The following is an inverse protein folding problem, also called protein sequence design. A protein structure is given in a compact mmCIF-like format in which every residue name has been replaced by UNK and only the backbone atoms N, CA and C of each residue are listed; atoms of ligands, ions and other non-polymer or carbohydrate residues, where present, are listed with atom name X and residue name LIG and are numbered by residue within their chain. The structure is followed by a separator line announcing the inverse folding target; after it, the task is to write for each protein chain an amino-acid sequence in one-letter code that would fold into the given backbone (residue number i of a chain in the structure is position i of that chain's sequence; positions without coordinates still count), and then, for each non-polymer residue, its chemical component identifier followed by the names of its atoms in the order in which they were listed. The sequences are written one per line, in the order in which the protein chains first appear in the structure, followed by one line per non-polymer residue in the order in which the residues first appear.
data_IF_286615990524
#
_entry.id   IF_286615990524
#
_cell.length_a   1.000
_cell.length_b   1.000
_cell.length_c   1.000
_cell.angle_alpha   90.00
_cell.angle_beta   90.00
_cell.angle_gamma   90.00
#
_symmetry.space_group_name_H-M   'P 1'
#
loop_
_entity.id
_entity.type
_entity.pdbx_description
1 polymer ?
#
# COMPACT_ATOMS: atom_id res chain seq x y z
N UNK A 1 1.52 -9.51 2.19
CA UNK A 1 0.49 -9.78 3.61
C UNK A 1 -0.83 -8.76 3.43
N UNK A 2 -1.74 -9.39 3.20
CA UNK A 2 -3.30 -9.07 3.33
C UNK A 2 -3.00 -7.08 4.59
N UNK A 3 -3.13 -6.59 3.69
CA UNK A 3 -3.41 -5.42 4.47
C UNK A 3 -4.66 -5.59 5.21
N UNK A 4 -5.25 -5.63 6.44
CA UNK A 4 -6.27 -5.24 7.46
C UNK A 4 -6.99 -3.76 6.94
N UNK A 5 -7.54 -3.97 6.36
CA UNK A 5 -8.36 -2.43 6.33
C UNK A 5 -9.13 -1.71 7.28
N UNK A 6 -9.59 -2.42 7.78
CA UNK A 6 -10.70 -1.87 8.97
C UNK A 6 -9.87 -0.86 9.94
N UNK A 7 -8.73 -1.49 10.19
CA UNK A 7 -7.75 -0.52 11.63
C UNK A 7 -7.20 1.21 10.40
N UNK A 8 -7.16 1.11 9.35
CA UNK A 8 -6.69 1.75 8.49
C UNK A 8 -8.31 3.17 8.92
N UNK A 9 -8.71 2.58 8.05
CA UNK A 9 -10.16 3.49 8.40
C UNK A 9 -10.77 3.84 9.67
N UNK A 10 -10.65 2.85 10.70
CA UNK A 10 -10.70 3.88 12.37
C UNK A 10 -9.17 4.84 12.29
N UNK A 11 -8.55 4.92 12.22
CA UNK A 11 -7.30 5.77 12.44
C UNK A 11 -7.65 6.72 11.68
N UNK A 12 -8.25 6.74 10.14
CA UNK A 12 -8.42 7.91 9.78
C UNK A 12 -9.68 8.89 9.89
N UNK A 13 -10.93 8.27 10.68
CA UNK A 13 -11.61 8.49 11.65
C UNK A 13 -11.37 9.29 12.70
N UNK A 14 -10.58 8.89 13.49
CA UNK A 14 -9.59 9.23 14.56
C UNK A 14 -9.13 10.41 14.40
N UNK A 15 -8.36 10.73 12.95
CA UNK A 15 -7.44 11.40 13.24
C UNK A 15 -8.08 12.76 12.68
N UNK A 16 -9.36 12.93 12.13
CA UNK A 16 -10.21 13.71 11.42
C UNK A 16 -11.36 14.17 12.62
N UNK A 17 -12.20 12.96 13.25
CA UNK A 17 -13.14 13.14 13.86
C UNK A 17 -13.38 12.68 15.17
N UNK A 18 -11.87 12.23 16.01
CA UNK A 18 -11.87 11.66 17.33
C UNK A 18 -12.01 12.92 18.48
N UNK A 19 -12.43 14.25 17.99
CA UNK A 19 -12.50 15.32 19.18
C UNK A 19 -14.79 15.12 19.00
N UNK A 20 -14.80 14.34 18.37
CA UNK A 20 -16.33 14.34 17.96
C UNK A 20 -16.93 12.45 17.80
N UNK A 21 -16.37 12.23 17.70
CA UNK A 21 -16.75 10.29 17.20
C UNK A 21 -16.07 9.34 18.72
N UNK A 22 -16.51 8.55 19.34
CA UNK A 22 -15.49 7.65 19.76
C UNK A 22 -15.87 6.33 18.69
N UNK A 23 -14.26 5.56 18.30
CA UNK A 23 -14.57 4.61 17.25
C UNK A 23 -13.78 3.14 18.14
N UNK A 24 -14.43 1.99 18.24
CA UNK A 24 -14.53 1.11 18.75
C UNK A 24 -14.09 -0.24 17.44
N UNK A 25 -13.01 -0.59 17.80
CA UNK A 25 -12.90 -2.00 16.58
C UNK A 25 -13.00 -3.19 17.39
N UNK A 26 -13.26 -4.54 16.82
CA UNK A 26 -13.41 -5.56 17.20
C UNK A 26 -14.21 -6.02 17.89
N UNK A 27 -15.69 -5.71 17.95
CA UNK A 27 -16.62 -5.85 18.43
C UNK A 27 -17.04 -7.14 18.84
N UNK A 28 -17.47 -7.56 20.29
CA UNK A 28 -17.44 -9.08 21.16
C UNK A 28 -18.90 -8.37 20.97
N UNK A 29 -19.61 -9.31 20.13
CA UNK A 29 -21.38 -9.37 20.31
C UNK A 29 -21.99 -10.41 21.21
N UNK A 30 -21.01 -11.45 22.14
CA UNK A 30 -21.67 -12.52 23.06
C UNK A 30 -20.55 -12.60 23.76
N UNK A 31 -20.97 -13.59 24.82
CA UNK A 31 -20.24 -13.99 26.23
C UNK A 31 -19.10 -14.72 25.76
N UNK A 32 -18.95 -15.58 24.76
CA UNK A 32 -18.20 -15.92 23.95
C UNK A 32 -17.35 -15.36 22.14
N UNK A 33 -16.45 -15.74 22.44
CA UNK A 33 -15.67 -15.18 21.10
C UNK A 33 -15.87 -14.89 19.78
N UNK A 34 -17.46 -14.36 19.49
CA UNK A 34 -17.97 -13.94 18.55
C UNK A 34 -17.44 -12.40 18.47
N UNK A 35 -16.22 -12.55 17.96
CA UNK A 35 -15.46 -10.78 17.16
C UNK A 35 -16.28 -11.04 16.11
N UNK A 36 -16.72 -9.49 15.88
CA UNK A 36 -17.31 -8.87 14.43
C UNK A 36 -15.97 -8.19 14.23
N UNK A 37 -15.65 -8.08 12.96
CA UNK A 37 -14.69 -7.42 12.32
C UNK A 37 -15.83 -6.07 11.34
N UNK A 38 -16.11 -5.77 12.83
CA UNK A 38 -17.36 -4.37 12.90
C UNK A 38 -16.22 -2.93 13.17
N UNK A 39 -16.86 -1.66 12.84
CA UNK A 39 -16.25 -0.76 13.59
C UNK A 39 -17.65 -0.12 14.51
N UNK A 40 -17.76 0.05 15.55
CA UNK A 40 -18.63 0.66 16.52
C UNK A 40 -18.40 2.25 16.31
N UNK A 41 -19.34 2.98 15.56
CA UNK A 41 -19.11 4.56 16.26
C UNK A 41 -20.14 5.12 17.15
N UNK A 42 -19.82 6.03 18.14
CA UNK A 42 -20.70 6.43 18.87
C UNK A 42 -20.38 8.02 19.02
N UNK A 43 -21.20 8.68 19.11
CA UNK A 43 -21.74 10.23 19.21
C UNK A 43 -22.18 10.15 19.93
N UNK A 44 -22.46 12.13 20.11
CA UNK A 44 -22.99 13.00 21.28
C UNK A 44 -23.82 13.41 20.64
N UNK A 45 -25.41 13.45 20.62
CA UNK A 45 -26.49 13.70 19.71
C UNK A 45 -26.33 15.11 19.40
N UNK A 46 -25.59 15.94 19.76
CA UNK A 46 -25.93 17.42 19.99
C UNK A 46 -24.44 18.05 19.51
N UNK A 47 -23.58 16.87 18.55
CA UNK A 47 -22.39 17.06 17.72
C UNK A 47 -23.18 17.00 16.36
N UNK A 48 -22.89 18.59 15.81
CA UNK A 48 -23.22 18.80 14.34
C UNK A 48 -21.95 17.86 13.54
N UNK A 49 -22.33 16.98 12.85
CA UNK A 49 -21.11 16.51 11.42
C UNK A 49 -21.35 16.82 10.00
N UNK A 50 -20.46 16.53 8.97
CA UNK A 50 -20.65 17.23 7.95
C UNK A 50 -21.39 16.14 7.32
N UNK A 51 -22.07 15.91 6.01
CA UNK A 51 -22.46 15.09 5.60
C UNK A 51 -21.40 14.25 4.80
N UNK A 52 -21.04 12.60 5.13
CA UNK A 52 -22.44 11.84 5.21
C UNK A 52 -22.35 11.35 6.59
N UNK A 53 -21.23 11.85 7.41
CA UNK A 53 -21.19 11.83 8.81
C UNK A 53 -22.31 11.97 9.76
N UNK A 54 -23.28 13.25 9.32
CA UNK A 54 -24.60 13.40 10.05
C UNK A 54 -25.52 12.41 10.13
N UNK A 55 -25.34 11.40 9.21
CA UNK A 55 -25.89 10.11 9.07
C UNK A 55 -26.14 9.11 9.81
N UNK A 56 -24.45 9.58 10.96
CA UNK A 56 -23.86 8.33 11.76
C UNK A 56 -25.39 8.78 13.11
N UNK A 57 -26.15 7.65 13.87
CA UNK A 57 -26.56 7.34 14.94
C UNK A 57 -25.53 8.02 16.14
N UNK A 58 -26.59 7.65 17.34
CA UNK A 58 -25.72 7.71 18.62
C UNK A 58 -24.58 6.54 18.56
N UNK A 59 -25.22 5.56 18.13
CA UNK A 59 -24.45 4.29 18.09
C UNK A 59 -24.78 3.97 16.27
N UNK A 60 -23.71 3.85 15.42
CA UNK A 60 -23.74 3.30 14.48
C UNK A 60 -22.24 1.83 14.59
N UNK A 61 -23.19 0.49 13.64
CA UNK A 61 -22.48 -0.25 13.52
C UNK A 61 -21.96 -0.20 11.95
N UNK A 62 -20.53 -0.71 11.73
CA UNK A 62 -20.25 -0.39 10.15
C UNK A 62 -19.44 -1.84 9.81
N UNK A 63 -19.83 -2.05 8.75
CA UNK A 63 -19.02 -2.81 7.90
C UNK A 63 -18.51 -2.19 6.71
N UNK A 64 -17.13 -2.52 6.77
CA UNK A 64 -16.37 -1.89 5.48
C UNK A 64 -15.92 -2.90 4.75
N UNK A 65 -16.26 -2.69 3.22
CA UNK A 65 -15.57 -4.09 2.40
C UNK A 65 -14.11 -3.20 2.07
N UNK A 66 -13.49 -4.41 2.07
CA UNK A 66 -11.93 -3.80 1.53
C UNK A 66 -12.11 -3.28 0.35
N UNK A 67 -11.38 -2.41 -0.26
CA UNK A 67 -11.09 -1.39 -1.39
C UNK A 67 -11.01 -2.58 -2.51
N UNK A 68 -10.50 -3.80 -2.56
CA UNK A 68 -10.84 -4.57 -3.60
C UNK A 68 -11.74 -5.52 -4.13
N UNK A 69 -12.66 -5.57 -2.30
CA UNK A 69 -14.08 -6.84 -2.31
C UNK A 69 -15.17 -5.83 -3.29
N UNK A 70 -15.72 -6.40 -3.05
CA UNK A 70 -17.56 -5.93 -3.86
C UNK A 70 -18.29 -6.31 -1.99
N UNK A 71 -19.46 -5.39 -2.31
CA UNK A 71 -20.34 -5.51 -0.90
C UNK A 71 -21.22 -6.32 -1.81
N UNK A 72 -21.90 -7.35 -0.88
CA UNK A 72 -23.06 -8.21 -1.62
C UNK A 72 -23.66 -8.91 -0.65
N UNK A 73 -25.13 -9.05 -1.00
CA UNK A 73 -26.15 -9.63 -0.40
C UNK A 73 -25.89 -9.83 0.98
N UNK A 74 -24.97 -10.84 1.01
CA UNK A 74 -24.64 -11.95 2.26
C UNK A 74 -23.82 -10.80 3.56
N UNK A 75 -23.13 -9.97 2.81
CA UNK A 75 -22.64 -8.49 3.60
C UNK A 75 -23.69 -7.96 4.16
N UNK A 76 -25.34 -7.44 3.79
CA UNK A 76 -26.38 -6.91 4.43
C UNK A 76 -26.82 -7.68 5.30
N UNK A 77 -26.70 -9.02 4.93
CA UNK A 77 -27.56 -10.69 5.71
C UNK A 77 -26.54 -10.21 7.16
N UNK A 78 -25.20 -10.27 7.07
CA UNK A 78 -24.41 -10.44 7.74
C UNK A 78 -24.47 -8.95 9.25
N UNK A 79 -24.51 -7.59 8.40
CA UNK A 79 -24.99 -6.65 8.99
C UNK A 79 -26.12 -6.75 9.84
N UNK A 80 -27.40 -7.35 9.11
CA UNK A 80 -28.41 -6.90 9.92
C UNK A 80 -28.32 -7.94 10.99
N UNK A 81 -27.86 -9.14 10.79
CA UNK A 81 -27.45 -9.98 11.97
C UNK A 81 -26.87 -9.75 13.45
N UNK A 82 -25.93 -8.79 13.40
CA UNK A 82 -24.74 -8.19 13.71
C UNK A 82 -25.56 -7.24 14.80
N UNK A 83 -26.45 -6.50 13.60
CA UNK A 83 -27.72 -5.50 14.54
C UNK A 83 -28.57 -5.71 15.67
N UNK A 84 -28.84 -7.04 14.92
CA UNK A 84 -29.86 -7.22 16.26
C UNK A 84 -29.07 -8.18 17.02
N UNK A 85 -27.66 -8.81 17.01
CA UNK A 85 -26.78 -9.35 18.45
C UNK A 85 -26.60 -8.84 19.03
N UNK A 86 -26.29 -7.13 18.55
CA UNK A 86 -25.80 -6.04 19.70
C UNK A 86 -26.70 -5.82 20.32
N UNK A 87 -28.45 -5.19 19.83
CA UNK A 87 -29.84 -4.92 19.96
C UNK A 87 -29.67 -5.96 21.41
N UNK A 88 -29.61 -7.31 21.12
CA UNK A 88 -29.97 -7.87 22.43
C UNK A 88 -29.07 -7.95 23.83
N UNK A 89 -27.95 -8.10 23.03
CA UNK A 89 -26.53 -7.78 23.95
C UNK A 89 -26.50 -6.63 25.40
N UNK A 90 -26.99 -5.38 23.97
CA UNK A 90 -27.31 -3.99 24.96
C UNK A 90 -28.35 -3.88 25.48
N UNK A 91 -29.28 -4.60 25.13
CA UNK A 91 -30.57 -4.07 25.61
C UNK A 91 -31.20 -2.86 24.60
N UNK A 92 -31.01 -2.51 24.25
CA UNK A 92 -31.37 -1.14 23.24
C UNK A 92 -33.18 -1.19 23.35
N UNK A 93 -33.85 -0.64 23.63
CA UNK A 93 -35.19 -0.46 23.54
C UNK A 93 -35.92 -0.80 22.52
N UNK A 94 -34.83 0.15 21.17
CA UNK A 94 -35.44 0.19 20.09
C UNK A 94 -34.44 -0.28 18.77
N UNK A 95 -34.59 -0.69 17.69
CA UNK A 95 -33.77 -0.71 16.69
C UNK A 95 -33.59 0.61 15.63
N UNK A 96 -34.56 1.33 15.89
CA UNK A 96 -34.30 2.87 15.60
C UNK A 96 -33.43 3.59 16.41
N UNK A 97 -32.08 2.95 17.86
CA UNK A 97 -31.59 4.05 18.40
C UNK A 97 -30.33 3.39 17.48
N UNK A 98 -30.34 2.08 16.90
CA UNK A 98 -28.80 1.66 16.11
C UNK A 98 -29.01 2.49 14.81
N UNK A 99 -27.88 2.88 14.02
CA UNK A 99 -27.81 3.03 12.48
C UNK A 99 -27.02 1.89 12.19
N UNK A 100 -27.22 1.15 11.15
CA UNK A 100 -26.45 0.40 10.25
C UNK A 100 -25.94 1.42 8.83
N UNK A 101 -24.12 0.95 8.75
CA UNK A 101 -23.81 1.28 7.55
C UNK A 101 -22.84 0.31 6.77
N UNK A 102 -23.07 0.19 5.52
CA UNK A 102 -22.40 -0.44 4.83
C UNK A 102 -21.92 0.18 3.87
N UNK A 103 -20.25 -0.08 3.93
CA UNK A 103 -19.35 0.68 3.11
C UNK A 103 -18.32 0.13 1.98
N UNK A 104 -18.42 0.14 1.07
CA UNK A 104 -17.72 -0.38 0.01
C UNK A 104 -17.47 0.49 -1.60
N UNK A 105 -16.22 0.20 -2.19
CA UNK A 105 -16.07 0.48 -3.39
C UNK A 105 -16.61 0.10 -4.29
N UNK A 106 -17.33 -0.96 -4.46
CA UNK A 106 -18.47 -1.68 -5.37
C UNK A 106 -19.27 -2.56 -4.58
N UNK A 107 -20.87 -2.34 -5.07
CA UNK A 107 -21.80 -3.06 -4.55
C UNK A 107 -22.10 -3.78 -5.53
N UNK A 108 -22.29 -5.37 -5.64
CA UNK A 108 -22.63 -6.37 -6.95
C UNK A 108 -24.36 -6.74 -6.36
N UNK A 109 -25.35 -6.22 -7.35
CA UNK A 109 -26.84 -6.29 -7.26
C UNK A 109 -27.25 -7.53 -7.52
N UNK A 110 -28.04 -8.47 -7.40
CA UNK A 110 -28.90 -7.43 -5.52
C UNK A 110 -28.25 -7.50 -4.81
N UNK A 111 -28.49 -6.33 -4.32
CA UNK A 111 -27.81 -6.00 -2.54
C UNK A 111 -29.00 -6.49 -1.58
N UNK A 112 -30.47 -5.79 -1.95
CA UNK A 112 -31.69 -6.17 -1.30
C UNK A 112 -32.41 -7.14 -1.52
N UNK A 113 -32.83 -7.99 -1.31
CA UNK A 113 -33.43 -9.61 -1.29
C UNK A 113 -34.77 -9.83 0.01
N UNK A 114 -36.06 -9.63 -0.70
CA UNK A 114 -37.24 -10.17 -0.24
C UNK A 114 -37.40 -11.55 0.50
N UNK A 115 -36.39 -12.83 -0.25
CA UNK A 115 -36.22 -13.94 0.57
C UNK A 115 -34.46 -13.72 1.66
N UNK A 116 -34.27 -12.86 1.66
CA UNK A 116 -33.32 -12.58 2.85
C UNK A 116 -33.23 -11.30 3.66
N UNK A 117 -31.96 -11.03 3.65
CA UNK A 117 -31.66 -8.74 3.85
C UNK A 117 -32.66 -8.39 3.00
N UNK A 118 -33.80 -7.11 3.54
CA UNK A 118 -34.65 -6.38 3.00
C UNK A 118 -34.64 -5.05 3.34
N UNK A 119 -33.53 -4.27 2.59
CA UNK A 119 -33.69 -3.01 2.13
C UNK A 119 -34.78 -2.71 1.90
N UNK A 120 -35.58 -1.73 3.34
CA UNK A 120 -36.98 -0.98 3.06
C UNK A 120 -36.80 0.53 2.71
N UNK A 121 -38.09 1.36 1.94
CA UNK A 121 -38.06 2.85 2.08
C UNK A 121 -36.69 3.04 1.28
N UNK A 122 -35.74 2.41 0.30
CA UNK A 122 -34.70 3.07 0.09
C UNK A 122 -34.88 4.31 -1.02
N UNK A 123 -33.97 5.37 -0.58
CA UNK A 123 -34.00 6.63 -0.90
C UNK A 123 -32.37 6.93 -1.41
N UNK A 124 -32.24 7.48 -2.42
CA UNK A 124 -31.03 8.23 -2.47
C UNK A 124 -30.89 9.45 -2.18
N UNK A 125 -29.75 9.89 -1.05
CA UNK A 125 -29.57 10.97 -0.24
C UNK A 125 -28.01 11.36 -0.73
N UNK A 126 -27.94 12.16 -1.68
CA UNK A 126 -26.49 12.83 -1.86
C UNK A 126 -26.00 11.89 -3.17
N UNK A 127 -24.66 11.98 -3.45
CA UNK A 127 -23.96 11.09 -4.21
C UNK A 127 -23.56 10.11 -3.37
N UNK A 128 -23.75 8.90 -4.16
CA UNK A 128 -22.91 7.57 -3.42
C UNK A 128 -23.52 7.03 -2.08
N UNK A 129 -24.77 7.59 -1.48
CA UNK A 129 -25.43 7.16 -0.33
C UNK A 129 -26.71 6.83 -0.68
N UNK A 130 -27.57 5.68 -0.27
CA UNK A 130 -28.51 4.97 -0.19
C UNK A 130 -28.93 5.03 1.59
N UNK A 131 -29.80 5.44 1.79
CA UNK A 131 -30.98 5.31 3.05
C UNK A 131 -31.86 3.99 2.58
N UNK A 132 -32.27 3.66 3.60
CA UNK A 132 -33.28 2.91 4.36
C UNK A 132 -33.83 2.30 5.06
N UNK A 133 -34.37 1.19 5.39
CA UNK A 133 -34.30 0.44 6.69
C UNK A 133 -35.00 -1.11 6.71
N UNK A 134 -33.57 -1.74 7.52
CA UNK A 134 -33.06 -3.19 7.39
C UNK A 134 -33.53 -3.65 8.73
N UNK A 135 -34.70 -4.36 8.57
CA UNK A 135 -35.43 -4.81 9.84
C UNK A 135 -36.08 -4.00 11.07
N UNK A 136 -36.34 -2.92 10.64
CA UNK A 136 -36.02 -1.40 11.41
C UNK A 136 -35.12 -1.17 11.80
N UNK A 137 -33.85 -1.54 11.39
CA UNK A 137 -32.08 -0.38 11.91
C UNK A 137 -32.32 0.82 10.46
N UNK A 138 -32.78 2.08 11.16
CA UNK A 138 -32.06 2.95 9.76
C UNK A 138 -30.63 2.81 9.74
N UNK A 139 -30.82 2.85 7.85
CA UNK A 139 -29.48 1.74 7.13
C UNK A 139 -28.96 3.09 6.13
N UNK A 140 -27.47 2.81 6.29
CA UNK A 140 -26.95 3.41 4.84
C UNK A 140 -25.89 2.75 3.89
N UNK A 141 -25.98 2.56 2.83
CA UNK A 141 -25.04 2.56 1.78
C UNK A 141 -24.38 3.21 1.77
N UNK A 142 -23.39 3.32 1.78
CA UNK A 142 -21.98 4.16 0.98
C UNK A 142 -21.13 3.57 -0.48
N UNK A 143 -21.29 4.16 -1.26
CA UNK A 143 -20.62 3.97 -2.87
C UNK A 143 -19.13 5.10 -2.13
N UNK A 144 -18.33 4.59 -2.09
CA UNK A 144 -17.07 5.19 -1.66
C UNK A 144 -16.87 6.06 -3.08
N UNK A 145 -16.95 5.25 -4.67
CA UNK A 145 -16.09 5.87 -5.19
C UNK A 145 -17.19 6.48 -6.04
N UNK A 146 -18.40 7.57 -5.27
CA UNK A 146 -19.60 8.07 -5.79
C UNK A 146 -19.55 8.82 -4.90
N UNK A 147 -18.71 9.49 -3.64
CA UNK A 147 -18.60 10.18 -2.89
C UNK A 147 -17.88 11.67 -3.38
N UNK A 148 -18.02 12.82 -3.25
CA UNK A 148 -17.39 14.15 -4.09
C UNK A 148 -16.05 14.47 -3.44
N UNK A 149 -15.17 14.48 -4.34
CA UNK A 149 -13.85 14.89 -3.41
C UNK A 149 -14.21 16.51 -2.40
N UNK A 150 -14.50 16.12 -1.15
CA UNK A 150 -14.31 17.09 -0.36
C UNK A 150 -13.01 16.49 0.74
N UNK A 151 -13.19 18.30 1.56
CA UNK A 151 -12.51 18.05 2.69
C UNK A 151 -12.89 16.96 3.80
N UNK A 152 -13.95 16.92 4.20
CA UNK A 152 -15.04 16.52 5.05
C UNK A 152 -15.13 14.85 5.12
N UNK A 153 -14.75 14.19 3.59
CA UNK A 153 -14.71 12.81 2.89
C UNK A 153 -13.78 12.21 3.07
N UNK A 154 -12.76 13.06 3.45
CA UNK A 154 -11.33 12.18 2.96
C UNK A 154 -11.05 10.68 4.08
N UNK A 155 -11.23 10.76 5.25
CA UNK A 155 -11.33 9.70 5.68
C UNK A 155 -11.82 8.00 5.06
N UNK A 156 -12.99 8.57 3.99
CA UNK A 156 -13.44 7.33 3.45
C UNK A 156 -12.93 7.27 1.93
N UNK A 157 -12.22 8.60 1.96
CA UNK A 157 -11.98 8.54 0.11
C UNK A 157 -10.52 8.11 0.07
N UNK A 158 -9.65 8.03 1.31
CA UNK A 158 -8.44 7.53 1.05
C UNK A 158 -8.55 6.01 1.38
N UNK A 159 -9.61 4.94 1.93
CA UNK A 159 -9.64 3.79 2.04
C UNK A 159 -10.51 3.26 0.88
N UNK A 160 -10.40 4.19 -0.26
CA UNK A 160 -11.57 3.37 -1.37
C UNK A 160 -10.67 3.28 -2.46
N UNK A 161 -10.93 2.43 -3.25
CA UNK A 161 -10.10 2.11 -4.66
C UNK A 161 -11.10 2.35 -6.03
N UNK A 162 -10.39 3.04 -7.23
CA UNK A 162 -11.51 2.99 -8.32
C UNK A 162 -10.90 4.38 -9.28
N UNK A 163 -11.92 4.74 -9.88
CA UNK A 163 -11.68 5.81 -10.73
C UNK A 163 -11.57 7.13 -10.27
N UNK A 164 -11.39 6.93 -8.96
CA UNK A 164 -11.06 8.40 -8.38
C UNK A 164 -9.85 8.73 -7.77
N UNK A 165 -9.24 7.82 -7.65
CA UNK A 165 -7.47 7.62 -6.90
C UNK A 165 -6.59 8.39 -7.44
N UNK A 166 -6.56 8.95 -8.76
CA UNK A 166 -6.10 9.96 -9.44
C UNK A 166 -6.35 10.98 -9.01
N UNK A 167 -7.57 11.16 -8.69
CA UNK A 167 -8.03 12.46 -8.79
C UNK A 167 -7.76 13.10 -7.18
N UNK A 168 -8.18 12.48 -6.55
CA UNK A 168 -7.99 12.17 -4.76
C UNK A 168 -6.59 12.54 -4.65
N UNK A 169 -5.41 11.70 -5.29
CA UNK A 169 -4.17 12.14 -5.06
C UNK A 169 -3.88 13.45 -5.72
N UNK A 170 -4.10 14.44 -6.71
CA UNK A 170 -4.17 15.40 -6.80
C UNK A 170 -4.34 16.16 -6.55
N UNK A 171 -5.30 16.29 -6.17
CA UNK A 171 -6.57 17.06 -4.85
C UNK A 171 -5.34 17.23 -3.67
N UNK A 172 -4.99 16.29 -3.28
CA UNK A 172 -4.29 16.47 -1.91
C UNK A 172 -2.98 16.72 -2.37
N UNK A 173 -2.13 16.41 -3.28
CA UNK A 173 -0.88 16.98 -4.00
C UNK A 173 -0.57 18.67 -4.01
N UNK A 174 -2.00 19.11 -4.80
CA UNK A 174 -2.36 20.45 -4.95
C UNK A 174 -2.46 21.02 -3.64
N UNK A 175 -3.32 20.60 -2.11
CA UNK A 175 -3.53 21.16 -1.29
C UNK A 175 -2.69 20.95 0.02
N UNK A 176 -1.49 20.42 -0.60
CA UNK A 176 -0.66 19.74 0.33
C UNK A 176 -0.48 20.55 2.01
N UNK A 177 -0.44 22.06 1.70
CA UNK A 177 -0.34 22.43 2.88
C UNK A 177 -1.66 22.53 4.39
N UNK A 178 -2.74 22.47 3.19
CA UNK A 178 -4.00 22.42 3.92
C UNK A 178 -4.35 20.94 4.19
N UNK A 179 -3.93 19.68 4.21
CA UNK A 179 -3.99 18.14 4.59
C UNK A 179 -2.64 17.49 4.96
N UNK A 180 -1.34 17.97 5.21
CA UNK A 180 -0.08 17.54 5.74
C UNK A 180 -0.49 16.04 6.03
N UNK A 181 -1.78 15.83 7.09
CA UNK A 181 -1.91 14.48 7.52
C UNK A 181 -2.18 13.30 6.78
N UNK A 182 -3.41 13.87 6.00
CA UNK A 182 -4.20 13.03 4.75
C UNK A 182 -2.83 12.63 3.42
N UNK A 183 -1.74 13.49 3.55
CA UNK A 183 -1.13 13.64 2.37
C UNK A 183 -0.26 11.74 2.56
N UNK A 184 0.46 11.97 3.95
CA UNK A 184 1.11 11.08 4.85
C UNK A 184 0.58 9.64 4.00
N UNK A 185 -0.68 9.46 4.37
CA UNK A 185 -1.62 8.46 4.44
C UNK A 185 -1.46 8.04 2.86
N UNK A 186 -1.09 8.79 1.55
CA UNK A 186 -1.09 8.49 0.13
C UNK A 186 0.17 7.39 -0.07
N UNK A 187 1.22 7.85 1.13
CA UNK A 187 2.37 7.04 0.95
C UNK A 187 2.46 5.36 1.20
N UNK A 188 1.42 4.95 1.75
CA UNK A 188 0.90 3.85 2.01
C UNK A 188 -0.57 3.43 1.33
N UNK A 189 -1.16 4.07 1.32
CA UNK A 189 -2.88 3.67 0.54
C UNK A 189 -2.73 3.57 -0.85
N UNK A 190 -2.44 4.75 -1.90
CA UNK A 190 -1.56 5.38 -2.98
C UNK A 190 -0.89 5.74 -3.46
N UNK A 191 0.38 4.90 -3.30
CA UNK A 191 1.47 4.62 -3.52
C UNK A 191 1.91 5.18 -5.24
N UNK A 192 1.27 4.28 -6.28
CA UNK A 192 1.45 4.28 -7.22
C UNK A 192 0.78 5.99 -8.16
N UNK A 193 -0.47 5.88 -7.33
CA UNK A 193 -0.92 7.24 -8.01
C UNK A 193 -0.68 8.69 -7.67
N UNK A 194 0.34 8.49 -6.09
CA UNK A 194 0.62 9.41 -6.04
C UNK A 194 2.26 9.42 -6.69
N UNK A 195 3.04 8.33 -7.06
CA UNK A 195 3.86 8.98 -8.18
C UNK A 195 3.85 9.15 -9.57
N UNK A 196 2.69 9.02 -10.03
CA UNK A 196 2.31 9.24 -11.20
C UNK A 196 1.81 10.78 -11.48
N UNK A 197 1.12 11.04 -10.20
CA UNK A 197 0.95 12.59 -9.57
C UNK A 197 2.04 13.69 -9.69
N UNK A 198 3.21 13.25 -9.07
CA UNK A 198 4.26 13.84 -8.99
C UNK A 198 4.92 13.76 -10.22
N UNK A 199 5.21 12.91 -10.78
CA UNK A 199 5.77 12.71 -12.08
C UNK A 199 5.35 13.83 -13.01
N UNK A 200 3.82 13.55 -12.92
CA UNK A 200 3.26 14.90 -13.75
C UNK A 200 3.25 16.24 -13.92
N UNK A 201 3.15 16.08 -12.55
CA UNK A 201 3.34 17.70 -11.70
C UNK A 201 4.56 18.30 -12.06
N UNK A 202 5.54 16.80 -11.98
CA UNK A 202 7.12 17.87 -11.94
C UNK A 202 7.79 17.99 -10.77
N UNK A 203 6.65 17.71 -9.62
CA UNK A 203 7.32 17.72 -8.53
C UNK A 203 7.90 16.60 -7.79
N UNK A 204 8.63 16.37 -6.91
CA UNK A 204 9.04 15.86 -5.57
C UNK A 204 8.36 15.56 -4.39
N UNK A 205 8.66 14.24 -3.68
CA UNK A 205 7.30 14.41 -2.46
C UNK A 205 8.60 15.24 -1.46
N UNK A 206 9.46 15.96 -1.38
CA UNK A 206 10.00 16.79 -0.47
C UNK A 206 9.34 18.23 -0.81
N UNK A 207 8.70 18.66 -1.67
CA UNK A 207 8.07 19.70 -2.29
C UNK A 207 6.66 19.57 -1.63
N UNK A 208 6.13 18.69 -1.58
CA UNK A 208 4.45 18.83 -1.12
C UNK A 208 5.01 18.36 0.62
N UNK A 209 6.38 18.03 1.24
CA UNK A 209 6.08 17.91 2.30
C UNK A 209 6.69 16.48 3.00
N UNK A 210 6.91 15.66 2.03
CA UNK A 210 7.06 14.25 2.74
C UNK A 210 8.62 13.89 2.50
N UNK A 211 8.74 13.41 3.72
CA UNK A 211 10.10 13.09 4.27
C UNK A 211 10.27 11.96 4.01
N UNK A 212 11.29 11.64 2.96
CA UNK A 212 11.29 10.14 2.79
C UNK A 212 12.42 9.20 3.86
N UNK A 213 13.29 9.88 4.69
CA UNK A 213 14.01 9.24 5.79
C UNK A 213 12.91 8.55 6.86
N UNK A 214 11.94 9.30 7.11
CA UNK A 214 11.29 8.78 7.67
C UNK A 214 10.29 8.37 7.18
N UNK A 215 9.63 8.16 5.83
CA UNK A 215 9.25 7.44 5.03
C UNK A 215 9.79 5.86 5.02
N UNK A 216 11.10 5.63 4.74
CA UNK A 216 11.75 4.43 4.79
C UNK A 216 11.82 3.60 6.52
N UNK A 217 12.09 4.56 7.54
CA UNK A 217 11.52 3.97 9.03
C UNK A 217 10.03 3.55 9.01
N UNK A 218 8.80 4.04 8.38
CA UNK A 218 7.86 4.00 8.45
C UNK A 218 6.65 2.60 8.10
N UNK A 219 7.90 3.22 6.31
CA UNK A 219 6.43 1.86 5.82
C UNK A 219 7.73 0.84 4.72
N UNK A 220 9.21 1.00 5.30
CA UNK A 220 10.04 -0.07 4.65
C UNK A 220 10.76 0.35 3.67
N UNK A 221 11.98 -0.10 3.43
CA UNK A 221 12.64 0.51 2.30
C UNK A 221 12.05 -0.13 1.03
N UNK A 222 11.39 -1.12 0.62
CA UNK A 222 10.91 -2.07 -0.50
C UNK A 222 9.94 -0.86 -1.07
N UNK A 223 8.83 0.01 -0.14
CA UNK A 223 7.46 0.36 -0.31
C UNK A 223 7.90 1.77 -0.62
N UNK A 224 9.47 2.61 0.13
CA UNK A 224 9.82 3.73 -0.17
C UNK A 224 10.46 3.95 -1.40
N UNK A 225 10.51 2.76 -2.24
CA UNK A 225 11.79 2.69 -2.98
C UNK A 225 10.57 3.44 -4.68
N UNK A 226 9.35 2.77 -4.18
CA UNK A 226 8.29 2.58 -5.29
C UNK A 226 8.27 4.54 -5.28
N UNK A 227 8.25 5.43 -4.19
CA UNK A 227 7.84 6.47 -3.91
C UNK A 227 9.42 7.60 -4.66
N UNK A 228 10.55 7.17 -4.11
CA UNK A 228 11.49 7.82 -4.30
C UNK A 228 12.05 7.92 -5.92
N UNK A 229 11.73 6.94 -6.24
CA UNK A 229 12.37 6.87 -7.71
C UNK A 229 13.76 6.04 -7.28
N UNK A 230 13.91 5.45 -8.41
CA UNK A 230 15.70 4.20 -8.35
C UNK A 230 16.56 4.60 -8.71
N UNK A 231 16.81 6.39 -8.87
CA UNK A 231 18.21 7.24 -8.35
C UNK A 231 18.22 7.32 -7.35
N UNK A 232 17.41 8.16 -7.01
CA UNK A 232 17.32 8.76 -5.58
C UNK A 232 17.22 7.42 -3.76
N UNK A 233 16.84 6.73 -4.22
CA UNK A 233 17.01 5.99 -3.59
C UNK A 233 18.53 5.29 -3.50
N UNK A 234 19.21 5.26 -4.26
CA UNK A 234 20.32 4.90 -4.49
C UNK A 234 21.66 5.68 -3.40
N UNK A 235 21.09 6.78 -3.34
CA UNK A 235 21.99 8.09 -2.44
C UNK A 235 21.31 8.03 -0.98
N UNK A 236 20.25 7.41 -0.93
CA UNK A 236 19.56 7.41 0.54
C UNK A 236 19.58 6.29 1.21
N UNK A 237 19.38 4.95 0.51
CA UNK A 237 19.26 3.68 1.48
C UNK A 237 20.97 3.00 1.22
N UNK A 238 21.98 3.46 0.38
CA UNK A 238 22.93 3.35 0.17
C UNK A 238 23.30 2.32 -1.21
N UNK A 239 24.19 2.16 -1.55
CA UNK A 239 24.27 1.64 -2.76
C UNK A 239 24.18 0.05 -2.78
N UNK A 240 24.56 -0.48 -1.84
CA UNK A 240 24.72 -2.36 -1.82
C UNK A 240 23.69 -2.57 -1.26
N UNK A 241 22.58 -1.84 -0.14
CA UNK A 241 21.34 -2.33 0.35
C UNK A 241 20.13 -2.51 -0.77
N UNK A 242 20.20 -1.01 -1.61
CA UNK A 242 19.05 -0.57 -2.81
C UNK A 242 19.77 -2.14 -4.07
N UNK A 243 20.89 -2.68 -3.86
CA UNK A 243 20.58 -3.90 -5.22
C UNK A 243 20.46 -5.11 -4.23
N UNK A 244 20.41 -5.37 -3.19
CA UNK A 244 19.78 -6.30 -2.51
C UNK A 244 18.14 -6.36 -2.45
N UNK A 245 17.69 -5.16 -2.70
CA UNK A 245 16.45 -5.19 -2.39
C UNK A 245 15.59 -4.75 -3.79
N UNK A 246 16.18 -3.77 -5.09
CA UNK A 246 15.70 -4.06 -6.57
C UNK A 246 16.46 -5.28 -7.56
N UNK A 247 16.68 -6.28 -6.60
CA UNK A 247 17.66 -6.94 -7.43
C UNK A 247 18.43 -6.62 -8.42
N UNK A 248 19.54 -7.16 -8.83
CA UNK A 248 21.18 -6.84 -9.12
C UNK A 248 20.50 -6.75 -10.72
N UNK A 249 19.87 -7.88 -11.39
CA UNK A 249 19.40 -7.54 -12.83
C UNK A 249 18.81 -5.97 -13.26
N UNK A 250 17.69 -5.92 -12.77
CA UNK A 250 17.01 -4.25 -12.56
C UNK A 250 17.63 -3.49 -12.17
N UNK A 251 18.92 -3.18 -11.61
CA UNK A 251 19.21 -2.37 -11.06
C UNK A 251 20.29 -1.59 -12.17
N UNK A 252 21.17 -3.25 -12.84
CA UNK A 252 22.03 -3.10 -14.09
C UNK A 252 21.91 -2.57 -15.47
N UNK A 253 20.05 -2.29 -15.53
CA UNK A 253 19.32 -1.69 -16.44
C UNK A 253 19.00 -0.16 -16.29
N UNK A 254 19.03 0.14 -14.55
CA UNK A 254 19.06 1.53 -14.51
C UNK A 254 20.22 2.14 -14.40
N UNK A 255 21.31 1.82 -13.64
CA UNK A 255 22.37 2.49 -13.19
C UNK A 255 23.08 2.57 -14.60
N UNK A 256 23.21 1.59 -15.51
CA UNK A 256 23.65 1.65 -16.90
C UNK A 256 25.13 0.80 -16.89
N UNK A 257 25.50 -0.16 -17.63
CA UNK A 257 26.37 -1.07 -17.55
C UNK A 257 27.52 -0.85 -17.05
N UNK A 258 28.15 0.57 -17.26
CA UNK A 258 29.52 0.89 -16.91
C UNK A 258 29.57 1.15 -15.16
N UNK A 259 28.54 1.90 -14.76
CA UNK A 259 28.06 2.26 -13.25
C UNK A 259 28.04 0.91 -12.62
N UNK A 260 27.43 0.34 -13.10
CA UNK A 260 27.28 -0.95 -12.23
C UNK A 260 27.95 -2.15 -12.16
N UNK A 261 29.01 -1.95 -13.58
CA UNK A 261 30.65 -2.51 -12.83
C UNK A 261 31.41 -2.11 -11.85
N UNK A 262 31.08 -0.32 -11.73
CA UNK A 262 31.95 0.16 -10.08
C UNK A 262 31.21 -0.58 -9.15
N UNK A 263 30.06 -0.97 -9.28
CA UNK A 263 29.27 -1.43 -8.12
C UNK A 263 29.23 -2.69 -7.33
N UNK A 264 29.37 -3.33 -8.53
CA UNK A 264 29.48 -5.05 -8.02
C UNK A 264 30.79 -5.44 -7.94
N UNK A 265 32.18 -4.44 -7.79
CA UNK A 265 33.45 -5.10 -7.44
C UNK A 265 33.61 -6.37 -8.80
N UNK A 266 35.07 -5.65 -8.76
CA UNK A 266 35.16 -6.82 -9.87
C UNK A 266 36.10 -7.78 -9.49
N UNK A 267 35.97 -7.94 -8.33
CA UNK A 267 36.31 -9.47 -7.79
C UNK A 267 34.84 -10.09 -7.62
N UNK A 268 33.48 -9.94 -7.17
CA UNK A 268 32.75 -10.57 -7.24
C UNK A 268 31.87 -10.74 -8.67
N UNK A 269 32.50 -10.36 -9.40
CA UNK A 269 32.56 -10.53 -10.93
C UNK A 269 33.31 -11.66 -11.27
N UNK A 270 34.74 -11.81 -10.77
CA UNK A 270 35.62 -13.12 -11.21
C UNK A 270 35.03 -13.82 -10.63
N UNK A 271 34.61 -14.20 -9.14
CA UNK A 271 33.98 -15.38 -8.37
C UNK A 271 32.85 -15.78 -9.55
N UNK A 272 32.32 -15.28 -9.74
CA UNK A 272 31.11 -15.77 -10.87
C UNK A 272 31.41 -16.28 -12.14
N UNK A 273 32.14 -15.31 -12.84
CA UNK A 273 32.65 -15.95 -13.98
C UNK A 273 33.67 -17.32 -13.89
N UNK A 274 34.72 -17.69 -13.24
CA UNK A 274 35.07 -18.44 -12.31
C UNK A 274 33.70 -19.34 -12.04
N UNK A 275 32.87 -19.29 -11.79
CA UNK A 275 31.69 -20.04 -11.63
C UNK A 275 30.72 -20.58 -12.20
N UNK A 276 31.03 -20.18 -13.29
CA UNK A 276 29.76 -20.32 -14.93
C UNK A 276 30.81 -20.59 -15.74
N UNK A 277 32.03 -21.10 -15.65
CA UNK A 277 33.29 -22.41 -16.77
C UNK A 277 33.73 -23.39 -15.87
N UNK A 278 33.20 -24.34 -16.66
CA UNK A 278 34.25 -25.62 -15.49
C UNK A 278 35.46 -25.38 -15.41
N UNK A 279 35.68 -25.82 -14.11
CA UNK A 279 36.62 -25.56 -13.48
C UNK A 279 38.24 -25.97 -14.15
N UNK A 280 37.89 -27.17 -14.73
CA UNK A 280 38.43 -27.77 -15.49
C UNK A 280 39.16 -27.53 -16.73
N UNK A 281 37.98 -26.42 -17.64
CA UNK A 281 38.50 -25.89 -18.86
C UNK A 281 39.30 -24.62 -18.46
N UNK A 282 39.28 -23.98 -16.76
CA UNK A 282 39.65 -22.66 -16.98
C UNK A 282 41.41 -23.22 -16.75
N UNK A 283 41.70 -24.35 -15.28
CA UNK A 283 42.74 -24.87 -15.21
C UNK A 283 43.43 -25.47 -16.60
N UNK A 284 42.84 -26.03 -17.54
CA UNK A 284 43.20 -26.54 -18.67
C UNK A 284 43.95 -25.34 -19.57
N UNK A 285 43.22 -24.39 -19.63
CA UNK A 285 43.75 -23.00 -20.44
C UNK A 285 44.67 -22.59 -19.54
N UNK A 286 44.50 -22.65 -18.33
CA UNK A 286 46.06 -22.08 -17.57
C UNK A 286 46.86 -22.50 -17.86
N UNK A 287 46.84 -24.14 -17.68
CA UNK A 287 48.09 -25.17 -17.69
C UNK A 287 48.35 -25.20 -19.48
N UNK A 288 47.53 -24.88 -20.39
CA UNK A 288 48.32 -24.71 -21.61
C UNK A 288 49.11 -23.48 -21.94
N UNK A 289 48.10 -22.13 -21.68
CA UNK A 289 48.97 -20.85 -21.40
C UNK A 289 50.01 -20.61 -20.85
N UNK A 290 50.62 -21.67 -19.11
CA UNK A 290 51.69 -21.69 -19.07
C UNK A 290 52.70 -22.42 -19.40
N UNK A 291 52.53 -23.79 -20.26
CA UNK A 291 52.69 -24.43 -20.72
C UNK A 291 53.44 -24.33 -22.40
N UNK A 292 52.74 -23.21 -22.95
CA UNK A 292 52.90 -22.66 -24.55
C UNK A 292 53.63 -21.37 -24.19
N UNK A 293 54.18 -20.58 -23.27
CA UNK A 293 55.32 -19.51 -22.30
C UNK A 293 56.48 -20.68 -22.29
N UNK A 294 56.19 -21.69 -21.58
CA UNK A 294 57.33 -22.38 -20.75
C UNK A 294 58.36 -23.08 -22.35
N UNK A 295 57.68 -23.61 -23.25
CA UNK A 295 58.07 -23.81 -24.57
C UNK A 295 58.64 -22.48 -25.29
N UNK A 296 58.22 -21.96 -25.48
CA UNK A 296 58.99 -20.65 -25.82
C UNK A 296 59.68 -20.15 -25.36
N UNK A 297 59.94 -20.23 -24.12
CA UNK A 297 61.27 -19.66 -23.45
C UNK A 297 62.43 -20.33 -23.70
N UNK A 298 61.93 -21.94 -23.95
CA UNK A 298 62.80 -22.79 -24.44
C UNK A 298 63.30 -22.64 -25.97
N UNK A 299 62.48 -22.28 -26.46
CA UNK A 299 62.94 -22.36 -27.80
C UNK A 299 63.56 -21.34 -28.11
N UNK A 300 63.64 -19.73 -27.27
CA UNK A 300 64.34 -18.84 -27.45
C UNK A 300 65.94 -18.51 -26.71
N UNK A 301 66.13 -19.76 -25.33
CA UNK A 301 67.18 -20.36 -24.96
C UNK A 301 68.03 -21.04 -26.00
N UNK A 302 67.55 -21.75 -26.85
CA UNK A 302 68.22 -22.71 -27.60
C UNK A 302 68.31 -21.49 -29.02
N UNK A 303 67.82 -20.72 -29.05
CA UNK A 303 68.11 -19.89 -30.59
C UNK A 303 68.82 -18.51 -30.12
N UNK A 304 69.57 -18.43 -29.14
CA UNK A 304 70.40 -17.65 -28.77
C UNK A 304 72.29 -18.39 -29.34
N UNK A 305 72.48 -17.97 -30.17
CA UNK A 305 73.78 -18.35 -30.39
C UNK A 305 75.36 -18.46 -29.17
N UNK A 306 75.80 -19.25 -29.19
CA UNK A 306 76.75 -19.28 -27.63
C UNK A 306 77.57 -18.40 -27.72
N UNK A 307 77.69 -17.45 -26.47
CA UNK A 307 78.20 -16.61 -26.12
C UNK A 307 79.88 -16.56 -27.07
N UNK A 308 80.88 -16.06 -27.53
CA UNK A 308 81.83 -15.87 -27.73
C UNK A 308 82.71 -15.20 -26.21
N UNK A 309 83.36 -15.73 -25.86
CA UNK A 309 84.15 -15.15 -24.64
C UNK A 309 85.02 -13.77 -24.97
N UNK A 310 84.80 -13.00 -23.84
CA UNK A 310 85.06 -11.75 -23.97
C UNK A 310 86.31 -11.80 -23.16
N UNK A 311 87.33 -11.10 -24.33
CA UNK A 311 88.60 -10.89 -24.51
C UNK A 311 88.87 -9.41 -24.09
N UNK A 312 89.89 -8.84 -23.06
CA UNK A 312 90.32 -7.33 -22.64
C UNK A 312 90.53 -6.46 -23.40
#
# INVERSE_FOLDING_TARGET
MALYWHPYLAELLRQDYGDRLIIEEELSLGDMPLRADLLLIRRHPNVALPFPFSLLGERTLVEYKSPDDAATHDDLVKLETYGLLYVQREGLASRQTLTLWLLASRFREPMSRADGAYLAEVQAVGRGVRLGSLDGFPTCLIDLTQLPIASEVLPLLLVSKGPQERALVAFLVEHFESYPRHLRWLQELHVQQLREVLAMKKLTAEQIGLDYEALLDLIGEERALDLIGKERALDLIGKERALDLIGKERALDLIGKERALDLIGEEQILERALSLIDKEQVLEELLRLQGEQWLREQLERRAQPPDAPESA
#
